data_IF_579803831870
#
_entry.id   IF_579803831870
#
_cell.length_a   1.000
_cell.length_b   1.000
_cell.length_c   1.000
_cell.angle_alpha   90.00
_cell.angle_beta   90.00
_cell.angle_gamma   90.00
#
_symmetry.space_group_name_H-M   'P 1'
#
loop_
_entity.id
_entity.type
_entity.pdbx_description
1 polymer ?
#
# COMPACT_ATOMS: atom_id res chain seq x y z
N UNK A 1 -24.69 3.32 5.98
CA UNK A 1 -23.44 2.54 5.72
C UNK A 1 -23.46 1.12 6.02
N UNK A 2 -23.36 0.56 4.58
CA UNK A 2 -23.63 -1.19 4.47
C UNK A 2 -21.87 -1.38 4.11
N UNK A 3 -21.37 -2.19 5.41
CA UNK A 3 -20.01 -2.61 5.40
C UNK A 3 -19.95 -3.95 5.12
N UNK A 4 -18.93 -4.17 3.92
CA UNK A 4 -18.62 -5.65 4.03
C UNK A 4 -17.59 -6.48 5.11
N UNK A 5 -17.91 -7.83 5.45
CA UNK A 5 -17.45 -8.13 6.52
C UNK A 5 -16.69 -9.37 6.42
N UNK A 6 -15.54 -9.56 6.34
CA UNK A 6 -14.67 -10.81 5.98
C UNK A 6 -14.33 -11.46 7.39
N UNK A 7 -15.19 -13.20 7.01
CA UNK A 7 -15.36 -13.92 8.50
C UNK A 7 -13.99 -14.29 8.17
N UNK A 8 -13.65 -15.03 7.13
CA UNK A 8 -12.92 -16.60 6.60
C UNK A 8 -11.59 -16.45 6.72
N UNK A 9 -11.02 -15.76 7.25
CA UNK A 9 -9.37 -14.92 7.20
C UNK A 9 -9.01 -15.06 8.54
N UNK A 10 -9.51 -15.26 9.85
CA UNK A 10 -9.07 -14.76 10.97
C UNK A 10 -9.23 -16.05 12.40
N UNK A 11 -8.93 -17.04 11.79
CA UNK A 11 -8.98 -18.42 12.18
C UNK A 11 -8.30 -18.77 13.52
N UNK A 12 -7.04 -18.32 13.93
CA UNK A 12 -6.11 -18.41 14.57
C UNK A 12 -4.78 -19.16 14.43
N UNK A 13 -3.66 -19.11 14.74
CA UNK A 13 -2.32 -19.86 14.77
C UNK A 13 -1.28 -18.65 15.08
N UNK A 14 -1.10 -18.33 16.59
CA UNK A 14 -0.21 -17.13 16.99
C UNK A 14 1.23 -17.42 17.00
N UNK A 15 2.43 -18.27 16.35
CA UNK A 15 3.53 -17.72 16.12
C UNK A 15 3.82 -18.07 14.73
N UNK A 16 4.87 -17.22 13.95
CA UNK A 16 5.73 -16.56 14.08
C UNK A 16 5.98 -14.94 13.77
N UNK A 17 5.82 -13.84 14.38
CA UNK A 17 5.40 -12.86 14.04
C UNK A 17 6.38 -11.88 14.81
N UNK A 18 7.34 -12.76 15.25
CA UNK A 18 8.26 -11.90 16.43
C UNK A 18 9.26 -11.58 15.99
N UNK A 19 10.13 -10.74 14.44
CA UNK A 19 10.83 -10.69 14.33
C UNK A 19 11.12 -8.99 14.61
N UNK A 20 12.55 -8.69 14.38
CA UNK A 20 12.95 -7.51 14.34
C UNK A 20 12.74 -6.38 13.38
N UNK A 21 12.80 -5.15 13.57
CA UNK A 21 12.33 -4.04 12.69
C UNK A 21 12.94 -4.72 11.53
N UNK A 22 14.02 -4.41 10.83
CA UNK A 22 14.40 -4.98 9.81
C UNK A 22 13.06 -5.62 8.53
N UNK A 23 13.32 -6.34 9.49
CA UNK A 23 12.20 -7.57 8.95
C UNK A 23 10.79 -7.30 8.46
N UNK A 24 10.10 -6.70 9.37
CA UNK A 24 9.12 -5.42 9.38
C UNK A 24 8.89 -4.26 8.05
N UNK A 25 10.09 -3.56 7.95
CA UNK A 25 10.66 -2.83 7.45
C UNK A 25 10.72 -3.12 5.79
N UNK A 26 10.86 -4.06 5.69
CA UNK A 26 11.62 -5.03 4.09
C UNK A 26 10.33 -5.46 3.69
N UNK A 27 9.27 -6.42 4.49
CA UNK A 27 8.73 -7.96 4.31
C UNK A 27 9.29 -9.02 4.79
N UNK A 28 8.25 -9.88 4.50
CA UNK A 28 8.96 -11.21 4.51
C UNK A 28 7.54 -12.42 4.75
N UNK A 29 7.82 -13.52 4.27
CA UNK A 29 6.71 -14.70 3.97
C UNK A 29 6.41 -14.85 2.84
N UNK A 30 5.24 -15.86 2.56
CA UNK A 30 4.54 -16.68 1.42
C UNK A 30 3.36 -15.53 1.16
N UNK A 31 2.96 -15.25 0.02
CA UNK A 31 1.62 -14.94 0.09
C UNK A 31 0.86 -16.10 -0.34
N UNK A 32 0.91 -17.44 -0.17
CA UNK A 32 0.01 -18.69 -0.28
C UNK A 32 -0.24 -19.09 1.11
N UNK A 33 0.96 -18.39 2.12
CA UNK A 33 0.84 -18.68 3.45
C UNK A 33 0.75 -17.41 4.73
N UNK A 34 1.54 -17.49 5.63
CA UNK A 34 1.48 -16.50 6.57
C UNK A 34 3.07 -14.97 5.76
N UNK A 35 2.18 -14.02 5.54
CA UNK A 35 2.77 -12.94 5.12
C UNK A 35 3.04 -11.29 6.01
N UNK A 36 3.99 -10.68 5.76
CA UNK A 36 3.88 -8.75 5.70
C UNK A 36 4.69 -8.32 4.46
N UNK A 37 4.07 -7.71 3.85
CA UNK A 37 4.43 -7.14 2.60
C UNK A 37 5.17 -5.70 2.91
N UNK A 38 6.17 -5.48 4.35
CA UNK A 38 6.85 -4.46 4.59
C UNK A 38 6.45 -3.01 4.94
N UNK A 39 6.74 -2.21 5.44
CA UNK A 39 6.01 -1.08 5.97
C UNK A 39 6.16 0.08 4.47
N UNK A 40 5.73 -0.01 3.97
CA UNK A 40 5.13 0.79 3.01
C UNK A 40 4.44 2.34 3.09
N UNK A 41 3.74 1.97 4.15
CA UNK A 41 2.93 3.28 4.95
C UNK A 41 3.70 4.16 6.14
N UNK A 42 4.72 3.19 6.74
CA UNK A 42 5.43 5.14 6.85
C UNK A 42 5.47 5.95 6.85
N UNK A 43 5.44 6.73 5.62
CA UNK A 43 5.75 7.71 4.74
C UNK A 43 4.76 8.54 4.81
N UNK A 44 3.83 7.92 4.55
CA UNK A 44 2.07 8.21 4.81
C UNK A 44 1.92 9.02 6.31
N UNK A 45 2.24 8.41 6.80
CA UNK A 45 1.73 8.91 8.70
C UNK A 45 1.34 10.71 8.56
N UNK A 46 0.99 10.70 9.03
CA UNK A 46 0.52 11.95 9.29
C UNK A 46 0.31 13.10 8.33
N UNK A 47 0.50 12.41 7.42
CA UNK A 47 -0.15 13.43 5.83
C UNK A 47 -1.49 13.06 5.82
N UNK A 48 -1.82 14.56 4.79
CA UNK A 48 -3.45 14.63 4.20
C UNK A 48 -3.40 13.73 3.14
N UNK A 49 -4.85 13.64 2.71
CA UNK A 49 -5.58 12.73 2.25
C UNK A 49 -5.18 13.77 0.67
N UNK A 50 -4.46 13.22 -0.48
CA UNK A 50 -4.44 14.63 -1.47
C UNK A 50 -5.61 13.67 -2.95
N UNK A 51 -5.66 14.72 -3.25
CA UNK A 51 -6.49 13.91 -4.95
C UNK A 51 -6.04 15.01 -6.18
N UNK A 52 -6.31 14.42 -7.15
CA UNK A 52 -5.90 15.16 -8.70
C UNK A 52 -6.67 16.42 -8.78
N UNK A 53 -7.46 17.28 -7.82
CA UNK A 53 -8.15 18.43 -7.70
C UNK A 53 -8.10 19.03 -6.63
N UNK A 54 -7.31 18.60 -5.63
CA UNK A 54 -6.99 18.95 -4.35
C UNK A 54 -5.21 18.92 -3.89
N UNK A 55 -4.29 19.28 -4.10
CA UNK A 55 -3.10 19.02 -3.86
C UNK A 55 -2.96 19.46 -2.06
N UNK A 56 -2.76 18.44 -1.35
CA UNK A 56 -2.27 18.61 0.10
C UNK A 56 -1.02 18.01 0.51
N UNK A 57 -0.05 17.45 -0.23
CA UNK A 57 0.60 16.79 -0.54
C UNK A 57 1.99 17.71 0.08
N UNK A 58 2.89 16.84 0.45
CA UNK A 58 4.40 17.97 0.79
C UNK A 58 5.52 17.43 0.10
N UNK A 59 5.31 17.78 -1.66
CA UNK A 59 5.86 17.97 -2.79
C UNK A 59 5.53 19.30 -3.35
N UNK A 60 7.18 19.39 -3.86
CA UNK A 60 6.38 20.67 -4.75
C UNK A 60 5.58 20.86 -5.88
N UNK A 61 5.68 19.47 -6.36
CA UNK A 61 4.56 19.11 -7.51
C UNK A 61 3.39 18.21 -7.09
N UNK A 62 2.33 18.17 -7.78
CA UNK A 62 1.32 17.46 -7.37
C UNK A 62 1.49 15.66 -7.54
N UNK A 63 1.75 15.15 -6.37
CA UNK A 63 1.53 14.01 -6.43
C UNK A 63 0.63 12.94 -7.01
N UNK A 64 -0.46 13.42 -6.28
CA UNK A 64 -1.86 12.66 -7.02
C UNK A 64 -1.60 12.35 -8.41
N UNK A 65 -1.24 13.63 -9.17
CA UNK A 65 -1.60 13.90 -10.64
C UNK A 65 -0.06 12.67 -11.33
N UNK A 66 1.26 12.86 -10.47
CA UNK A 66 2.02 11.91 -10.57
C UNK A 66 1.66 10.54 -10.91
N UNK A 67 1.12 9.92 -9.74
CA UNK A 67 0.65 8.66 -9.50
C UNK A 67 -0.34 8.12 -9.78
N UNK A 68 -1.59 8.79 -10.54
CA UNK A 68 -2.16 8.80 -11.04
C UNK A 68 -3.20 8.05 -9.79
N UNK A 69 -3.19 8.38 -8.51
CA UNK A 69 -4.66 7.84 -7.53
C UNK A 69 -4.16 8.73 -6.63
N UNK A 70 -5.32 8.64 -5.92
CA UNK A 70 -5.85 9.46 -4.25
C UNK A 70 -4.85 8.53 -3.28
N UNK A 71 -4.81 9.39 -2.37
CA UNK A 71 -3.98 9.06 -1.20
C UNK A 71 -3.30 9.58 -0.14
N UNK A 72 -2.60 9.33 0.74
CA UNK A 72 -1.88 10.04 1.98
C UNK A 72 -0.22 10.79 1.32
N UNK A 73 -0.28 11.14 0.46
CA UNK A 73 0.98 11.48 -0.16
C UNK A 73 1.66 12.55 0.57
N UNK A 74 3.03 12.10 0.47
CA UNK A 74 3.94 12.74 1.14
C UNK A 74 5.17 13.35 0.22
N UNK A 75 5.98 13.08 -0.14
CA UNK A 75 7.15 13.38 -1.14
C UNK A 75 7.29 12.45 -1.89
N UNK A 76 6.88 11.89 -3.12
CA UNK A 76 5.18 11.29 -3.18
C UNK A 76 5.07 9.95 -2.46
N UNK A 77 5.15 8.65 -2.78
CA UNK A 77 4.73 7.59 -1.69
C UNK A 77 5.23 6.40 -1.77
N UNK A 78 5.76 5.70 -0.84
CA UNK A 78 6.15 4.49 -1.37
C UNK A 78 4.36 2.88 -1.52
N UNK A 79 3.77 3.35 -1.25
CA UNK A 79 2.33 2.48 -1.85
C UNK A 79 1.13 3.65 -2.07
N UNK A 80 0.52 3.22 -3.17
CA UNK A 80 -0.54 3.47 -3.98
C UNK A 80 -1.55 2.67 -4.31
N UNK A 81 -2.59 2.43 -3.29
CA UNK A 81 -3.20 1.47 -3.54
C UNK A 81 -4.48 1.63 -4.19
N UNK A 82 -4.73 3.02 -4.44
CA UNK A 82 -5.84 3.59 -5.39
C UNK A 82 -5.12 4.17 -6.49
N UNK A 83 -3.71 3.35 -7.61
CA UNK A 83 -3.72 3.70 -8.63
C UNK A 83 -3.88 3.34 -9.64
N UNK A 84 -3.58 3.42 -10.76
CA UNK A 84 -4.07 2.68 -12.25
C UNK A 84 -4.05 1.41 -12.03
N UNK A 85 -5.12 0.65 -12.72
CA UNK A 85 -5.26 -0.76 -12.62
C UNK A 85 -4.36 -0.91 -13.90
N UNK A 86 -3.06 -1.79 -13.87
CA UNK A 86 -2.46 -1.94 -14.65
C UNK A 86 -2.03 -3.39 -14.89
N UNK A 87 -2.54 -4.40 -13.93
CA UNK A 87 -2.39 -5.86 -14.67
C UNK A 87 -0.95 -6.45 -14.50
N UNK A 88 -0.30 -5.94 -13.98
CA UNK A 88 0.90 -6.27 -13.79
C UNK A 88 2.64 -5.58 -14.44
N UNK A 89 3.21 -5.87 -14.11
CA UNK A 89 3.97 -5.12 -15.15
C UNK A 89 3.97 -4.13 -16.23
N UNK A 90 4.48 -3.12 -16.25
CA UNK A 90 4.20 -2.03 -17.40
C UNK A 90 5.46 -1.36 -17.82
N UNK A 91 5.14 -0.33 -18.88
CA UNK A 91 6.43 0.41 -18.95
C UNK A 91 5.68 2.01 -18.16
N UNK A 92 6.67 2.40 -17.52
CA UNK A 92 6.96 3.76 -16.41
C UNK A 92 6.61 3.03 -15.28
N UNK A 93 6.66 4.23 -13.88
CA UNK A 93 6.74 3.94 -12.68
C UNK A 93 5.70 4.91 -12.11
N UNK A 94 4.83 4.12 -10.77
CA UNK A 94 4.65 5.15 -9.87
C UNK A 94 3.13 5.26 -10.49
N UNK A 95 2.21 5.05 -11.39
CA UNK A 95 1.29 5.01 -12.21
C UNK A 95 0.16 3.72 -11.62
N UNK A 96 0.51 2.76 -11.00
CA UNK A 96 -0.24 1.67 -10.83
C UNK A 96 -0.59 1.00 -9.56
N UNK A 97 -1.42 0.48 -9.51
CA UNK A 97 -1.74 -0.34 -7.89
C UNK A 97 -0.61 -0.73 -7.38
N UNK A 98 0.65 0.03 -6.38
CA UNK A 98 1.76 -0.99 -6.24
C UNK A 98 2.24 -0.53 -4.67
N UNK A 99 2.76 -1.72 -4.24
CA UNK A 99 3.66 -1.66 -2.81
C UNK A 99 5.20 -1.30 -3.24
N UNK A 100 5.79 -0.51 -3.13
CA UNK A 100 7.51 -0.80 -3.20
C UNK A 100 8.00 -1.47 -2.74
N UNK A 101 8.04 -1.99 -1.40
CA UNK A 101 9.03 -2.82 -0.64
C UNK A 101 8.74 -4.78 -0.97
N UNK A 102 6.62 -4.54 -1.90
CA UNK A 102 7.28 -5.70 -2.64
C UNK A 102 7.54 -6.22 -3.70
N UNK A 103 7.10 -5.12 -4.72
CA UNK A 103 7.23 -5.74 -6.17
C UNK A 103 7.88 -4.33 -7.35
N UNK A 104 8.05 -3.29 -6.21
CA UNK A 104 8.72 -1.62 -6.95
C UNK A 104 7.57 -1.30 -7.19
N UNK A 105 7.36 0.11 -8.01
CA UNK A 105 6.83 0.87 -8.64
C UNK A 105 6.53 0.60 -10.29
N UNK A 106 6.99 -0.27 -10.64
CA UNK A 106 6.84 -0.62 -12.06
C UNK A 106 5.71 -2.37 -12.47
N UNK A 107 5.46 -2.00 -11.10
CA UNK A 107 4.47 -3.37 -11.63
C UNK A 107 3.09 -2.91 -10.70
N UNK A 108 1.77 -2.92 -10.98
CA UNK A 108 0.59 -3.10 -10.87
C UNK A 108 0.17 -4.32 -10.08
N UNK A 109 -0.24 -4.12 -8.99
CA UNK A 109 -0.99 -5.39 -7.95
C UNK A 109 -2.06 -5.99 -8.89
N UNK A 110 -2.20 -7.18 -8.78
CA UNK A 110 -3.51 -7.34 -9.81
C UNK A 110 -5.18 -7.45 -8.58
N UNK A 111 -4.49 -7.57 -6.96
CA UNK A 111 -5.53 -7.59 -6.18
C UNK A 111 -5.01 -7.17 -4.71
N UNK A 112 -5.87 -6.27 -4.04
CA UNK A 112 -5.22 -5.14 -2.85
C UNK A 112 -6.66 -5.56 -1.97
N UNK A 113 -6.59 -5.43 -0.81
CA UNK A 113 -7.61 -5.21 0.11
C UNK A 113 -7.38 -4.52 1.61
N UNK A 114 -7.71 -3.52 1.94
CA UNK A 114 -7.52 -2.81 3.08
C UNK A 114 -8.84 -2.93 4.20
N UNK A 115 -8.44 -3.68 5.37
CA UNK A 115 -9.33 -4.40 6.88
C UNK A 115 -9.23 -3.64 7.51
N UNK A 116 -9.85 -3.29 8.60
CA UNK A 116 -9.81 -2.70 9.88
C UNK A 116 -10.30 -3.79 10.59
N UNK A 117 -9.68 -4.25 11.94
CA UNK A 117 -10.36 -4.61 13.52
C UNK A 117 -10.27 -3.92 14.64
N UNK A 118 -11.02 -4.01 14.90
CA UNK A 118 -10.89 -3.72 16.67
C UNK A 118 -9.69 -4.13 17.31
N UNK A 119 -9.08 -3.44 18.52
CA UNK A 119 -7.67 -3.95 18.92
C UNK A 119 -8.34 -4.37 20.17
#
# INVERSE_FOLDING_TARGET
MQVYCDMENDGGGWTDFLLGWQQYAAGFGNLKGKFWLGDGMASNNGRRFSTVDQDKDHSSGDCASHCKGAWWHGACTNANLNGLYLRGSYSGVYRGVFWVHWRGQGYSLKHTEMKMRRL
#
